data_IF_907079188723
#
_entry.id   IF_907079188723
#
_cell.length_a   1.000
_cell.length_b   1.000
_cell.length_c   1.000
_cell.angle_alpha   90.00
_cell.angle_beta   90.00
_cell.angle_gamma   90.00
#
_symmetry.space_group_name_H-M   'P 1'
#
loop_
_entity.id
_entity.type
_entity.pdbx_description
1 polymer ?
#
# COMPACT_ATOMS: atom_id res chain seq x y z
N UNK A 1 28.25 7.17 7.94
CA UNK A 1 27.73 8.37 6.74
C UNK A 1 27.28 9.40 7.37
N UNK A 2 27.84 10.72 7.23
CA UNK A 2 26.99 12.13 7.57
C UNK A 2 26.13 12.44 7.66
N UNK A 3 25.50 13.14 8.32
CA UNK A 3 24.33 13.95 7.33
C UNK A 3 24.35 14.74 6.57
N UNK A 4 25.29 15.74 6.55
CA UNK A 4 26.09 16.77 5.73
C UNK A 4 26.20 16.03 4.09
N UNK A 5 26.93 14.66 4.26
CA UNK A 5 27.36 13.58 3.09
C UNK A 5 25.44 13.44 2.13
N UNK A 6 24.72 12.85 3.28
CA UNK A 6 23.26 12.60 3.10
C UNK A 6 22.44 14.08 2.10
N UNK A 7 22.46 14.89 2.59
CA UNK A 7 21.96 15.86 2.12
C UNK A 7 22.74 16.20 1.00
N UNK A 8 23.86 16.54 0.58
CA UNK A 8 25.02 16.71 -0.56
C UNK A 8 24.71 15.82 -1.62
N UNK A 9 24.22 14.11 -1.24
CA UNK A 9 23.62 12.91 -2.34
C UNK A 9 22.16 13.35 -3.01
N UNK A 10 21.29 13.66 -1.54
CA UNK A 10 19.95 13.85 -2.45
C UNK A 10 19.87 14.92 -3.16
N UNK A 11 20.47 15.82 -2.62
CA UNK A 11 20.24 17.21 -3.35
C UNK A 11 20.93 17.31 -5.11
N UNK A 12 21.84 16.76 -5.17
CA UNK A 12 22.89 16.33 -6.71
C UNK A 12 21.94 15.76 -7.40
N UNK A 13 21.13 15.38 -7.45
CA UNK A 13 19.74 14.50 -8.09
C UNK A 13 19.05 15.52 -8.91
N UNK A 14 18.82 17.02 -8.11
CA UNK A 14 18.02 18.02 -8.61
C UNK A 14 18.54 19.16 -8.95
N UNK A 15 17.91 19.71 -10.29
CA UNK A 15 18.78 20.98 -10.93
C UNK A 15 19.27 21.89 -9.50
N UNK A 16 20.05 22.62 -9.67
CA UNK A 16 20.16 24.39 -8.93
C UNK A 16 19.14 25.18 -9.05
N UNK A 17 18.58 25.12 -10.01
CA UNK A 17 16.87 25.88 -10.53
C UNK A 17 16.41 25.68 -9.77
N UNK A 18 15.76 27.06 -8.42
CA UNK A 18 14.59 26.67 -7.88
C UNK A 18 13.46 27.76 -8.71
N UNK A 19 12.42 26.83 -8.54
CA UNK A 19 11.31 26.95 -9.59
C UNK A 19 9.99 27.19 -8.03
N UNK A 20 8.87 28.13 -8.55
CA UNK A 20 7.56 28.10 -8.08
C UNK A 20 6.53 27.92 -8.70
N UNK A 21 5.98 26.63 -8.22
CA UNK A 21 4.74 25.93 -8.47
C UNK A 21 3.91 25.79 -7.98
N UNK A 22 2.37 25.94 -8.60
CA UNK A 22 1.10 25.45 -7.97
C UNK A 22 1.03 23.72 -8.14
N UNK A 23 0.56 23.15 -7.02
CA UNK A 23 0.18 21.36 -7.46
C UNK A 23 -1.11 21.15 -6.68
N UNK A 24 -1.54 19.91 -6.70
CA UNK A 24 -2.47 19.43 -6.18
C UNK A 24 -1.72 18.41 -5.87
N UNK A 25 -1.80 17.80 -4.20
CA UNK A 25 -1.19 16.48 -3.73
C UNK A 25 -2.08 15.95 -3.63
N UNK A 26 -1.53 14.61 -4.18
CA UNK A 26 -2.33 13.02 -4.33
C UNK A 26 -2.67 12.35 -2.75
N UNK A 27 -3.90 11.57 -2.36
CA UNK A 27 -4.35 10.70 -1.82
C UNK A 27 -3.60 10.18 -0.53
N UNK A 28 -3.08 9.68 -0.73
CA UNK A 28 -1.64 8.72 0.17
C UNK A 28 -1.20 10.15 1.13
N UNK A 29 -0.91 11.10 1.00
CA UNK A 29 -0.52 11.79 2.16
C UNK A 29 1.11 11.75 2.19
N UNK A 30 1.20 12.53 3.16
CA UNK A 30 3.13 12.60 3.41
C UNK A 30 3.39 10.99 3.91
N UNK A 31 4.08 10.09 3.54
CA UNK A 31 4.88 9.62 4.10
C UNK A 31 6.66 9.29 4.27
N UNK A 32 7.07 8.72 4.65
CA UNK A 32 8.90 8.62 4.75
C UNK A 32 9.52 7.32 5.18
N UNK A 33 10.52 6.88 4.18
CA UNK A 33 11.71 5.83 4.78
C UNK A 33 12.90 6.30 4.53
N UNK A 34 13.57 5.13 5.81
CA UNK A 34 14.81 5.37 5.89
C UNK A 34 15.50 3.91 5.47
N UNK A 35 16.61 4.22 4.56
CA UNK A 35 16.63 2.92 4.14
C UNK A 35 18.21 2.44 5.10
N UNK A 36 18.62 1.53 5.10
CA UNK A 36 19.81 1.00 5.64
C UNK A 36 20.39 1.64 6.66
N UNK A 37 21.78 2.12 6.92
CA UNK A 37 22.21 2.79 7.67
C UNK A 37 21.98 4.67 7.59
N UNK A 38 21.43 5.22 6.07
CA UNK A 38 20.92 6.43 6.41
C UNK A 38 20.83 7.06 7.31
N UNK A 39 20.78 8.01 8.12
CA UNK A 39 20.66 9.02 9.35
C UNK A 39 19.16 9.74 9.40
N UNK A 40 19.10 10.47 8.22
CA UNK A 40 17.79 11.15 7.88
C UNK A 40 17.34 10.36 7.29
N UNK A 41 15.61 10.73 7.20
CA UNK A 41 14.71 9.96 6.73
C UNK A 41 14.16 11.03 5.15
N UNK A 42 13.71 9.71 3.90
CA UNK A 42 13.61 10.75 2.95
C UNK A 42 11.67 10.43 3.09
N UNK A 43 11.32 11.99 3.51
CA UNK A 43 9.99 11.74 3.43
C UNK A 43 9.63 12.93 1.96
N UNK A 44 8.10 12.32 1.83
CA UNK A 44 7.73 12.44 0.31
C UNK A 44 5.89 11.90 0.31
N UNK A 45 5.67 13.17 -0.83
CA UNK A 45 4.31 12.73 -0.83
C UNK A 45 3.97 12.90 -2.39
N UNK A 46 3.04 12.36 -3.21
CA UNK A 46 2.91 12.21 -4.81
C UNK A 46 1.63 13.59 -4.48
N UNK A 47 2.66 14.05 -6.07
CA UNK A 47 1.51 15.28 -6.45
C UNK A 47 0.88 14.84 -7.72
N UNK A 48 -0.40 15.01 -8.29
CA UNK A 48 -0.95 14.34 -9.05
C UNK A 48 -1.07 15.69 -10.26
N UNK A 49 -0.74 16.81 -10.13
CA UNK A 49 -1.07 17.88 -10.93
C UNK A 49 -0.20 18.88 -10.64
N UNK A 50 0.45 19.65 -11.56
CA UNK A 50 1.49 20.91 -11.44
C UNK A 50 1.71 21.60 -12.26
N UNK A 51 1.55 23.02 -11.88
CA UNK A 51 2.02 24.13 -12.74
C UNK A 51 3.41 25.21 -12.40
N UNK A 52 4.35 25.36 -13.37
CA UNK A 52 5.06 26.56 -12.93
C UNK A 52 3.90 27.84 -12.77
N UNK A 53 4.25 28.32 -11.60
CA UNK A 53 3.79 29.95 -11.59
C UNK A 53 4.16 31.55 -12.37
N UNK A 54 5.48 31.19 -12.91
CA UNK A 54 5.76 32.16 -13.71
C UNK A 54 6.36 31.67 -15.43
N UNK A 55 6.34 30.92 -15.70
CA UNK A 55 6.37 30.43 -17.18
C UNK A 55 4.73 30.04 -17.18
N UNK A 56 3.77 30.67 -18.33
CA UNK A 56 2.37 30.24 -18.27
C UNK A 56 2.50 28.68 -19.23
N UNK A 57 2.83 27.84 -18.48
CA UNK A 57 2.84 26.36 -18.82
C UNK A 57 2.14 25.95 -18.90
N UNK A 58 1.27 24.69 -19.37
CA UNK A 58 0.11 24.15 -19.40
C UNK A 58 0.12 23.22 -18.25
N UNK A 59 -0.83 22.83 -17.87
CA UNK A 59 -0.98 22.30 -16.41
C UNK A 59 -0.36 20.83 -16.55
N UNK A 60 0.58 20.42 -15.90
CA UNK A 60 1.28 18.85 -15.88
C UNK A 60 0.26 17.87 -15.34
N UNK A 61 -0.24 16.57 -15.40
CA UNK A 61 -1.08 15.63 -15.13
C UNK A 61 -0.78 14.71 -15.58
N UNK A 62 0.63 14.64 -14.34
CA UNK A 62 1.54 13.34 -13.96
C UNK A 62 1.61 13.36 -12.50
N UNK A 63 1.43 12.22 -11.86
CA UNK A 63 1.95 11.27 -11.15
C UNK A 63 3.43 11.51 -10.34
N UNK A 64 4.08 12.75 -9.77
CA UNK A 64 5.24 13.11 -9.46
C UNK A 64 5.92 12.95 -8.26
N UNK A 65 6.17 12.26 -7.56
CA UNK A 65 6.97 12.35 -6.16
C UNK A 65 7.86 13.56 -5.64
N UNK A 66 7.66 14.22 -4.80
CA UNK A 66 7.82 15.56 -4.07
C UNK A 66 8.38 15.12 -2.89
N UNK A 67 9.61 15.13 -2.89
CA UNK A 67 10.62 14.67 -1.96
C UNK A 67 11.42 15.95 -0.71
N UNK A 68 11.81 15.59 0.38
CA UNK A 68 12.84 16.02 1.10
C UNK A 68 13.48 15.57 2.20
N UNK A 69 14.74 15.58 2.87
CA UNK A 69 15.04 15.34 4.02
C UNK A 69 14.90 15.87 4.94
N UNK A 70 14.36 14.73 6.38
CA UNK A 70 14.17 15.26 7.44
C UNK A 70 14.74 14.64 8.57
N UNK A 71 14.91 14.94 9.52
CA UNK A 71 15.42 14.33 11.02
C UNK A 71 13.98 14.04 11.84
N UNK A 72 14.73 12.91 12.96
CA UNK A 72 13.26 12.40 13.90
C UNK A 72 12.86 13.95 14.50
N UNK A 73 13.30 14.63 14.87
CA UNK A 73 12.62 15.79 15.27
C UNK A 73 11.61 16.72 14.45
N UNK A 74 12.11 16.76 12.79
CA UNK A 74 11.74 17.15 12.05
C UNK A 74 10.13 16.68 11.57
N UNK A 75 11.02 15.33 11.88
CA UNK A 75 9.57 13.77 11.05
C UNK A 75 8.44 14.47 11.77
N UNK A 76 8.57 14.39 12.89
CA UNK A 76 7.45 14.56 14.13
C UNK A 76 6.34 15.98 13.56
N UNK A 77 6.70 16.79 13.33
CA UNK A 77 6.54 17.76 13.00
C UNK A 77 5.83 17.73 11.55
N UNK A 78 6.67 17.37 10.71
CA UNK A 78 6.31 17.31 8.85
C UNK A 78 4.80 16.67 8.59
N UNK A 79 4.42 16.06 9.67
CA UNK A 79 2.73 15.56 9.18
C UNK A 79 1.94 16.89 8.91
N UNK A 80 2.44 18.45 9.36
CA UNK A 80 1.28 19.26 9.10
C UNK A 80 1.57 20.44 7.72
N UNK A 81 2.86 20.10 7.59
CA UNK A 81 3.78 20.98 6.65
C UNK A 81 2.43 21.05 5.09
N UNK A 82 2.23 19.75 4.78
CA UNK A 82 1.02 19.44 3.71
C UNK A 82 0.28 18.27 3.91
N UNK A 83 -1.16 18.26 3.25
CA UNK A 83 -2.52 17.85 3.72
C UNK A 83 -2.49 16.61 2.14
N UNK A 84 -2.94 15.73 2.19
CA UNK A 84 -3.37 15.42 1.03
C UNK A 84 -4.58 15.53 0.35
N UNK A 85 -4.59 15.77 -0.80
CA UNK A 85 -5.77 16.33 -1.75
C UNK A 85 -6.12 17.65 -1.19
N UNK A 86 -5.22 18.33 -1.61
CA UNK A 86 -5.07 19.58 -1.50
C UNK A 86 -4.55 20.51 -2.48
N UNK A 87 -4.72 21.59 -2.75
CA UNK A 87 -4.21 22.72 -3.80
C UNK A 87 -2.70 23.68 -2.80
N UNK A 88 -1.90 23.65 -3.44
CA UNK A 88 -0.67 24.12 -2.96
C UNK A 88 0.21 24.90 -3.41
N UNK A 89 0.85 25.77 -3.23
CA UNK A 89 2.15 26.54 -3.73
C UNK A 89 3.25 26.55 -3.22
N UNK A 90 4.53 25.74 -3.63
CA UNK A 90 6.23 25.01 -3.50
C UNK A 90 6.83 26.13 -4.23
N UNK A 91 8.32 26.13 -3.69
CA UNK A 91 9.02 26.51 -3.71
C UNK A 91 9.78 24.31 -3.96
N UNK A 92 10.51 24.94 -5.96
CA UNK A 92 11.32 23.07 -5.93
C UNK A 92 12.17 23.71 -6.51
N UNK A 93 13.03 22.19 -6.80
CA UNK A 93 14.13 21.83 -7.28
C UNK A 93 13.58 20.55 -8.69
N UNK A 94 13.94 20.71 -9.83
CA UNK A 94 13.47 19.52 -10.71
C UNK A 94 14.25 18.61 -11.00
N UNK A 95 13.95 17.28 -11.24
CA UNK A 95 14.84 16.20 -12.07
C UNK A 95 13.90 15.43 -12.67
N UNK A 96 14.70 14.58 -13.31
CA UNK A 96 13.92 13.99 -14.29
C UNK A 96 12.83 13.11 -13.72
N UNK A 97 12.30 12.82 -12.63
CA UNK A 97 11.31 11.77 -12.29
C UNK A 97 10.64 12.40 -10.90
N UNK A 98 11.48 13.36 -10.50
CA UNK A 98 10.97 13.68 -8.87
C UNK A 98 11.45 15.35 -8.37
N UNK A 99 10.35 15.96 -7.81
CA UNK A 99 10.84 16.94 -7.40
C UNK A 99 11.22 17.52 -5.91
N UNK A 100 11.89 18.06 -5.76
CA UNK A 100 13.03 18.40 -4.15
C UNK A 100 11.93 19.20 -3.85
N UNK A 101 11.45 18.97 -2.51
CA UNK A 101 11.11 20.46 -1.95
C UNK A 101 12.39 21.22 -1.29
N UNK A 102 11.85 22.51 -1.49
CA UNK A 102 12.59 23.93 -0.80
C UNK A 102 11.93 24.41 0.02
N UNK A 103 10.75 24.71 -0.02
CA UNK A 103 10.14 25.65 1.10
C UNK A 103 8.03 25.76 0.44
N UNK A 104 7.29 25.22 1.34
CA UNK A 104 5.80 25.82 1.43
C UNK A 104 5.38 27.35 1.60
N UNK A 105 4.58 27.46 0.57
CA UNK A 105 4.72 29.00 0.24
C UNK A 105 3.51 29.18 0.81
N UNK A 106 2.50 29.06 -0.20
CA UNK A 106 0.90 28.32 0.61
C UNK A 106 0.15 27.03 0.62
N UNK A 107 -0.94 27.29 1.55
CA UNK A 107 -1.63 25.66 2.08
C UNK A 107 -2.89 25.96 2.82
N UNK A 108 -3.85 25.64 2.04
CA UNK A 108 -4.41 25.70 0.97
C UNK A 108 -4.18 26.80 0.00
N UNK A 109 -3.74 26.72 -1.09
CA UNK A 109 -3.86 27.92 -2.03
C UNK A 109 -5.14 27.80 -3.30
N UNK A 110 -5.77 28.72 -3.43
CA UNK A 110 -7.00 28.64 -4.47
C UNK A 110 -6.86 28.77 -6.01
N UNK A 111 -6.72 27.79 -6.79
CA UNK A 111 -6.83 27.81 -8.30
C UNK A 111 -8.00 26.94 -8.96
N UNK A 112 -8.54 27.63 -9.95
CA UNK A 112 -9.83 27.16 -10.47
C UNK A 112 -9.54 26.05 -11.13
N UNK A 113 -8.28 25.90 -12.01
CA UNK A 113 -8.00 24.70 -12.63
C UNK A 113 -7.46 23.44 -12.29
N UNK A 114 -6.76 23.87 -10.90
CA UNK A 114 -6.38 22.58 -10.34
C UNK A 114 -7.16 22.21 -8.89
N UNK A 115 -8.30 23.21 -8.68
CA UNK A 115 -9.16 22.52 -8.17
C UNK A 115 -10.59 21.62 -8.88
N UNK A 116 -10.38 21.79 -10.08
CA UNK A 116 -11.43 21.11 -11.01
C UNK A 116 -10.54 19.24 -10.71
N UNK A 117 -8.95 19.93 -11.37
CA UNK A 117 -8.51 17.97 -11.42
C UNK A 117 -8.78 17.49 -9.84
N UNK A 118 -8.10 18.49 -8.79
CA UNK A 118 -8.40 17.51 -7.62
C UNK A 118 -9.88 17.44 -7.40
N UNK A 119 -10.92 18.04 -7.41
CA UNK A 119 -12.33 17.86 -7.68
C UNK A 119 -12.29 15.77 -8.24
N UNK A 120 -11.87 16.18 -9.44
CA UNK A 120 -12.06 14.70 -10.27
C UNK A 120 -11.28 13.96 -9.75
N UNK A 121 -10.03 13.91 -9.27
CA UNK A 121 -9.21 13.10 -8.61
C UNK A 121 -9.66 12.61 -7.06
N UNK A 122 -10.76 13.12 -6.61
CA UNK A 122 -11.09 12.72 -5.22
C UNK A 122 -12.96 12.07 -5.93
N UNK A 123 -12.99 11.92 -7.23
CA UNK A 123 -14.57 10.87 -7.74
C UNK A 123 -14.27 9.37 -6.79
N UNK A 124 -15.20 9.14 -6.65
CA UNK A 124 -14.96 7.34 -6.30
C UNK A 124 -14.91 6.92 -7.71
N UNK A 125 -14.27 5.71 -7.95
CA UNK A 125 -13.77 4.92 -8.96
C UNK A 125 -14.20 3.16 -8.57
N UNK A 126 -15.65 3.17 -9.53
CA UNK A 126 -16.14 1.77 -9.20
C UNK A 126 -15.45 0.52 -10.24
N UNK A 127 -15.16 -0.34 -10.06
CA UNK A 127 -14.98 -1.92 -10.95
C UNK A 127 -16.50 -2.71 -11.00
N UNK A 128 -17.13 -3.22 -11.83
CA UNK A 128 -18.35 -3.68 -11.98
C UNK A 128 -17.78 -5.24 -12.22
N UNK A 129 -17.55 -6.24 -11.82
CA UNK A 129 -17.92 -7.66 -11.96
C UNK A 129 -19.31 -8.41 -11.87
N UNK A 130 -19.34 -9.14 -12.71
CA UNK A 130 -20.89 -9.86 -13.04
C UNK A 130 -20.70 -10.86 -12.04
N UNK A 131 -19.78 -11.67 -11.24
CA UNK A 131 -20.13 -12.56 -10.19
C UNK A 131 -20.00 -11.83 -8.82
N UNK A 132 -19.02 -11.24 -9.02
CA UNK A 132 -18.64 -10.51 -7.45
C UNK A 132 -19.16 -9.59 -7.27
N UNK A 133 -20.22 -8.60 -8.29
CA UNK A 133 -20.25 -7.18 -7.62
C UNK A 133 -19.15 -5.85 -7.95
N UNK A 134 -19.73 -5.31 -7.29
CA UNK A 134 -18.84 -4.17 -7.29
C UNK A 134 -17.86 -3.66 -6.52
N UNK A 135 -16.95 -2.88 -6.52
CA UNK A 135 -15.89 -2.91 -5.65
C UNK A 135 -15.20 -1.14 -6.49
N UNK A 136 -14.38 -0.81 -4.84
CA UNK A 136 -14.54 0.57 -5.27
C UNK A 136 -13.11 0.89 -5.30
N UNK A 137 -12.51 1.38 -5.61
CA UNK A 137 -10.73 2.19 -5.76
C UNK A 137 -10.34 2.76 -4.93
N UNK A 138 -9.42 1.97 -4.09
CA UNK A 138 -8.67 2.71 -3.18
C UNK A 138 -7.15 3.73 -3.75
N UNK A 139 -7.77 4.64 -4.30
CA UNK A 139 -6.62 5.49 -4.98
C UNK A 139 -5.08 5.51 -4.42
N UNK A 140 -5.36 5.59 -2.99
CA UNK A 140 -4.04 5.78 -2.05
C UNK A 140 -2.91 4.72 -2.68
N UNK A 141 -3.47 3.18 -2.52
CA UNK A 141 -2.79 2.22 -3.19
C UNK A 141 -2.69 1.58 -4.25
N UNK A 142 -4.01 2.06 -5.45
CA UNK A 142 -4.19 1.56 -6.41
C UNK A 142 -4.93 0.37 -6.55
N UNK A 143 -5.66 -0.30 -5.76
CA UNK A 143 -6.27 -1.68 -5.21
C UNK A 143 -7.72 -1.20 -5.16
N UNK A 144 -8.52 -2.21 -6.17
CA UNK A 144 -9.40 -2.30 -6.09
C UNK A 144 -10.11 -3.00 -4.52
N UNK A 145 -11.37 -2.74 -3.87
CA UNK A 145 -11.83 -3.41 -2.56
C UNK A 145 -12.78 -3.15 -2.98
N UNK A 146 -13.46 -4.57 -1.82
CA UNK A 146 -14.79 -4.89 -1.35
C UNK A 146 -14.89 -5.63 -0.50
N UNK A 147 -16.23 -6.04 0.69
CA UNK A 147 -16.00 -6.63 1.43
C UNK A 147 -17.06 -7.98 0.91
N UNK A 148 -16.71 -9.30 1.13
CA UNK A 148 -17.32 -10.31 1.03
C UNK A 148 -17.64 -11.16 1.49
N UNK A 149 -18.59 -12.47 1.27
CA UNK A 149 -18.40 -13.61 1.93
C UNK A 149 -17.84 -14.39 1.26
N UNK A 150 -16.93 -15.25 1.42
CA UNK A 150 -16.20 -16.12 1.00
C UNK A 150 -16.15 -17.15 2.16
N UNK A 151 -16.29 -18.62 1.87
CA UNK A 151 -16.43 -19.89 2.64
C UNK A 151 -17.30 -20.14 3.98
N UNK A 152 -18.13 -18.84 4.38
CA UNK A 152 -19.35 -18.77 5.06
C UNK A 152 -18.20 -17.89 6.72
N UNK A 153 -17.22 -16.78 6.02
CA UNK A 153 -16.51 -16.05 6.45
C UNK A 153 -16.92 -14.43 6.13
N UNK A 154 -16.53 -13.18 6.61
CA UNK A 154 -16.65 -12.20 5.98
C UNK A 154 -15.32 -11.82 5.66
N UNK A 155 -14.62 -11.29 4.46
CA UNK A 155 -13.33 -10.81 4.54
C UNK A 155 -13.27 -9.69 3.26
N UNK A 156 -12.63 -9.29 3.41
CA UNK A 156 -11.93 -8.11 1.74
C UNK A 156 -11.25 -9.07 1.28
N UNK A 157 -12.05 -8.45 -0.06
CA UNK A 157 -11.18 -8.95 -1.58
C UNK A 157 -10.65 -7.61 -2.24
N UNK A 158 -9.12 -8.46 -2.67
CA UNK A 158 -8.52 -7.31 -3.32
C UNK A 158 -8.02 -7.57 -4.86
N UNK A 159 -7.80 -6.58 -5.66
CA UNK A 159 -7.04 -6.56 -7.07
C UNK A 159 -6.58 -5.15 -7.64
N UNK A 160 -5.65 -5.32 -8.33
CA UNK A 160 -4.74 -4.68 -8.61
C UNK A 160 -5.55 -3.34 -9.92
N UNK A 161 -5.28 -1.68 -9.46
CA UNK A 161 -5.97 -1.22 -10.69
C UNK A 161 -4.52 -1.27 -11.54
N UNK A 162 -5.05 -1.52 -12.81
CA UNK A 162 -4.04 -1.58 -14.37
C UNK A 162 -4.57 -1.22 -15.46
N UNK A 163 -3.40 -0.28 -16.23
CA UNK A 163 -3.97 0.14 -17.41
C UNK A 163 -4.50 -0.63 -18.45
N UNK A 164 -3.86 -1.85 -18.09
CA UNK A 164 -4.02 -3.32 -19.23
C UNK A 164 -5.22 -3.73 -18.03
N UNK A 165 -6.79 -3.80 -19.24
CA UNK A 165 -7.83 -4.46 -18.91
C UNK A 165 -7.63 -5.68 -18.68
N UNK A 166 -6.91 -6.13 -19.69
CA UNK A 166 -6.54 -7.77 -19.28
C UNK A 166 -6.08 -8.31 -18.65
N UNK A 167 -5.01 -7.73 -17.40
CA UNK A 167 -5.00 -8.01 -16.17
C UNK A 167 -5.85 -7.99 -15.16
N UNK A 168 -6.46 -6.78 -14.88
CA UNK A 168 -7.41 -6.67 -13.95
C UNK A 168 -8.79 -7.56 -14.35
N UNK A 169 -9.14 -7.74 -15.62
CA UNK A 169 -9.86 -8.94 -16.05
C UNK A 169 -9.52 -11.03 -15.25
N UNK A 170 -8.56 -10.94 -16.03
CA UNK A 170 -7.36 -12.11 -15.13
C UNK A 170 -7.28 -12.51 -13.73
N UNK A 171 -7.14 -11.18 -13.12
CA UNK A 171 -6.91 -11.16 -11.26
C UNK A 171 -8.60 -11.49 -10.73
N UNK A 172 -9.40 -10.82 -12.05
CA UNK A 172 -10.96 -11.51 -11.44
C UNK A 172 -11.36 -12.99 -12.16
N UNK A 173 -10.99 -13.48 -12.99
CA UNK A 173 -11.08 -15.02 -13.26
C UNK A 173 -10.65 -15.62 -12.19
N UNK A 174 -9.23 -15.66 -11.45
CA UNK A 174 -8.56 -16.09 -10.99
C UNK A 174 -9.54 -15.95 -9.33
N UNK A 175 -10.13 -14.79 -9.37
CA UNK A 175 -11.27 -14.80 -7.70
C UNK A 175 -12.23 -15.87 -8.31
N UNK A 176 -12.54 -15.75 -9.52
CA UNK A 176 -14.03 -16.64 -9.83
C UNK A 176 -13.66 -17.84 -9.52
N UNK A 177 -12.72 -18.28 -9.76
CA UNK A 177 -11.54 -19.77 -9.37
C UNK A 177 -11.65 -20.21 -8.26
N UNK A 178 -11.43 -19.56 -7.42
CA UNK A 178 -11.20 -19.16 -5.42
C UNK A 178 -12.87 -19.41 -5.00
N UNK A 179 -14.00 -18.76 -5.79
CA UNK A 179 -15.01 -18.83 -5.45
C UNK A 179 -15.84 -19.94 -5.36
N UNK A 180 -15.85 -20.58 -6.67
CA UNK A 180 -16.56 -21.94 -7.38
C UNK A 180 -16.40 -23.19 -6.42
N UNK A 181 -15.09 -22.88 -5.33
CA UNK A 181 -14.94 -24.20 -4.57
C UNK A 181 -13.80 -23.22 -3.20
N UNK A 182 -14.62 -22.71 -2.63
CA UNK A 182 -13.79 -22.03 -1.50
C UNK A 182 -13.55 -22.12 -0.85
N UNK A 183 -14.79 -23.75 -0.31
CA UNK A 183 -14.67 -24.09 1.09
C UNK A 183 -13.56 -25.42 1.66
N UNK A 184 -12.87 -25.61 -0.06
CA UNK A 184 -12.25 -26.45 -0.19
C UNK A 184 -10.62 -25.82 -0.24
N UNK A 185 -10.52 -24.90 -1.25
CA UNK A 185 -9.61 -23.71 -1.01
C UNK A 185 -9.11 -23.44 0.26
N UNK A 186 -10.11 -22.40 0.85
CA UNK A 186 -10.34 -21.90 2.37
C UNK A 186 -9.33 -23.38 3.71
N UNK A 187 -10.09 -24.61 3.20
CA UNK A 187 -9.32 -25.74 4.28
C UNK A 187 -7.99 -26.07 3.50
N UNK A 188 -7.77 -26.20 2.66
CA UNK A 188 -6.90 -26.61 2.19
C UNK A 188 -5.38 -25.33 2.60
N UNK A 189 -5.71 -24.34 2.33
CA UNK A 189 -5.03 -22.61 2.51
C UNK A 189 -4.88 -23.24 4.18
N UNK A 190 -5.83 -23.07 5.04
CA UNK A 190 -5.54 -23.97 6.51
C UNK A 190 -4.29 -24.43 6.76
N UNK A 191 -4.63 -26.21 6.32
CA UNK A 191 -4.39 -27.27 6.42
C UNK A 191 -2.52 -27.08 5.84
N UNK A 192 -2.52 -26.02 4.94
CA UNK A 192 -0.69 -26.00 4.38
C UNK A 192 0.34 -25.16 5.21
N UNK A 193 -0.57 -23.77 5.82
CA UNK A 193 -0.39 -22.46 7.27
C UNK A 193 0.43 -23.68 8.06
N UNK A 194 -0.72 -24.31 8.54
CA UNK A 194 -0.42 -25.21 10.09
C UNK A 194 0.40 -26.51 9.70
N UNK A 195 0.92 -27.01 8.40
CA UNK A 195 1.79 -27.72 8.37
C UNK A 195 3.39 -27.05 8.13
N UNK A 196 3.54 -26.02 7.46
CA UNK A 196 4.67 -25.30 7.26
C UNK A 196 4.79 -24.22 9.14
N UNK A 197 3.85 -23.83 9.53
CA UNK A 197 4.33 -23.26 10.56
C UNK A 197 3.81 -23.32 12.17
N UNK A 198 3.47 -24.62 12.12
CA UNK A 198 3.28 -24.99 13.85
C UNK A 198 3.97 -25.30 14.23
N UNK A 199 5.53 -26.04 13.66
CA UNK A 199 7.14 -25.96 14.54
C UNK A 199 7.55 -24.35 15.02
N UNK A 200 7.21 -23.75 14.46
CA UNK A 200 7.67 -22.28 14.57
C UNK A 200 6.59 -21.52 15.54
N UNK A 201 5.34 -21.81 15.64
CA UNK A 201 4.54 -21.44 16.44
C UNK A 201 4.85 -22.01 17.57
N UNK A 202 5.42 -23.51 18.51
CA UNK A 202 5.18 -23.95 19.55
C UNK A 202 6.64 -23.53 19.58
N UNK A 203 7.83 -22.91 18.93
CA UNK A 203 9.23 -22.49 19.48
C UNK A 203 8.30 -21.01 19.91
N UNK A 204 7.79 -20.44 19.46
CA UNK A 204 7.27 -18.72 19.94
C UNK A 204 6.31 -19.29 21.24
N UNK A 205 5.95 -20.24 21.32
CA UNK A 205 4.87 -20.94 22.88
C UNK A 205 5.78 -21.19 23.98
N UNK A 206 7.38 -21.80 23.81
CA UNK A 206 7.91 -21.72 24.63
C UNK A 206 8.88 -20.37 25.37
N UNK A 207 8.64 -19.52 24.40
CA UNK A 207 8.58 -17.90 25.21
C UNK A 207 7.94 -17.34 25.52
N UNK A 208 6.56 -18.35 25.93
CA UNK A 208 5.58 -17.34 26.80
C UNK A 208 5.73 -18.02 27.38
N UNK A 209 6.12 -17.35 28.78
CA UNK A 209 5.66 -17.23 30.23
C UNK A 209 4.23 -17.67 30.55
N UNK A 210 3.45 -17.42 29.77
CA UNK A 210 2.36 -16.97 30.33
C UNK A 210 1.14 -18.34 29.81
N UNK A 211 1.77 -18.75 28.98
CA UNK A 211 1.11 -20.18 28.37
C UNK A 211 0.28 -21.18 29.06
N UNK A 212 -0.61 -21.41 28.78
CA UNK A 212 -1.67 -21.79 29.59
C UNK A 212 -1.63 -23.83 28.80
N UNK A 213 -1.27 -23.99 27.48
CA UNK A 213 -0.83 -25.19 26.80
C UNK A 213 0.44 -25.25 26.28
N UNK A 214 0.49 -26.32 26.56
CA UNK A 214 2.10 -27.34 26.04
C UNK A 214 2.64 -27.45 24.56
N UNK A 215 1.48 -27.52 23.84
CA UNK A 215 1.69 -27.92 22.59
C UNK A 215 0.82 -27.27 21.65
N UNK A 216 1.11 -26.85 20.83
CA UNK A 216 0.11 -26.12 19.45
C UNK A 216 -0.31 -27.23 18.62
N UNK A 217 -0.87 -27.66 18.44
CA UNK A 217 -1.09 -28.83 17.39
C UNK A 217 -1.73 -28.44 15.93
N UNK A 218 -1.44 -29.00 14.86
CA UNK A 218 -2.31 -28.58 13.49
C UNK A 218 -3.64 -28.30 13.46
N UNK A 219 -4.22 -29.19 14.23
CA UNK A 219 -5.66 -28.89 14.68
C UNK A 219 -5.86 -27.59 15.27
N UNK A 220 -5.52 -27.48 16.31
CA UNK A 220 -5.16 -26.19 17.57
C UNK A 220 -5.67 -24.85 16.06
N UNK A 221 -4.13 -24.99 15.51
CA UNK A 221 -3.60 -24.41 14.56
C UNK A 221 -4.64 -23.68 13.47
N UNK A 222 -5.04 -24.46 13.10
CA UNK A 222 -6.42 -24.07 11.83
C UNK A 222 -7.48 -23.40 12.65
N UNK A 223 -7.97 -24.15 13.70
CA UNK A 223 -9.59 -23.86 14.78
C UNK A 223 -8.67 -22.34 14.91
N UNK A 224 -7.45 -21.64 15.14
CA UNK A 224 -7.43 -20.52 15.80
C UNK A 224 -7.35 -19.56 14.51
N UNK A 225 -6.52 -19.73 13.45
CA UNK A 225 -6.29 -18.89 12.67
C UNK A 225 -7.66 -18.38 11.84
N UNK A 226 -8.31 -17.31 11.52
CA UNK A 226 -9.76 -16.59 10.93
C UNK A 226 -9.01 -15.70 9.73
N UNK A 227 -10.06 -16.36 8.74
CA UNK A 227 -9.60 -15.34 7.65
C UNK A 227 -9.94 -13.68 7.83
N UNK A 228 -8.89 -13.02 7.02
CA UNK A 228 -9.09 -11.57 7.17
C UNK A 228 -8.93 -11.00 5.75
N UNK A 229 -8.40 -11.43 4.56
CA UNK A 229 -8.61 -11.04 3.31
C UNK A 229 -8.02 -11.58 1.98
N UNK A 230 -8.56 -11.76 1.30
CA UNK A 230 -7.54 -12.44 -0.47
C UNK A 230 -7.45 -11.31 -1.07
N UNK A 231 -6.10 -11.35 -1.66
CA UNK A 231 -5.61 -10.58 -2.72
C UNK A 231 -5.47 -11.58 -4.04
N UNK A 232 -6.38 -11.29 -5.03
CA UNK A 232 -5.82 -12.16 -6.19
C UNK A 232 -5.14 -11.28 -7.49
N UNK A 233 -4.36 -11.54 -8.34
CA UNK A 233 -3.58 -11.17 -9.16
C UNK A 233 -3.64 -11.99 -10.66
N UNK A 234 -3.41 -11.30 -11.43
CA UNK A 234 -3.28 -12.03 -13.15
C UNK A 234 -2.93 -13.65 -13.14
N UNK A 235 -3.20 -14.24 -13.97
CA UNK A 235 -2.49 -15.56 -13.91
C UNK A 235 -3.15 -16.55 -13.70
N UNK A 236 -3.45 -16.35 -11.90
CA UNK A 236 -4.22 -17.41 -11.33
C UNK A 236 -3.50 -17.07 -10.15
N UNK A 237 -2.30 -15.81 -9.61
CA UNK A 237 -1.42 -15.76 -8.31
C UNK A 237 -2.81 -15.47 -7.73
N UNK A 238 -2.83 -15.98 -6.12
CA UNK A 238 -3.22 -14.96 -5.25
C UNK A 238 -2.41 -15.01 -3.87
N UNK A 239 -2.73 -14.15 -2.80
CA UNK A 239 -2.38 -14.31 -1.84
C UNK A 239 -3.82 -14.11 -0.21
N UNK A 240 -3.93 -15.12 0.64
CA UNK A 240 -4.71 -14.99 1.82
C UNK A 240 -4.11 -14.51 2.83
N UNK A 241 -4.78 -13.96 3.74
CA UNK A 241 -4.17 -13.33 4.76
C UNK A 241 -5.59 -14.05 6.14
N UNK A 242 -4.51 -14.57 7.26
CA UNK A 242 -5.26 -14.52 8.01
C UNK A 242 -4.98 -14.34 9.37
N UNK A 243 -5.75 -13.77 10.32
CA UNK A 243 -5.48 -13.51 11.58
C UNK A 243 -4.87 -14.93 12.38
N UNK A 244 -3.90 -14.65 12.72
CA UNK A 244 -2.83 -15.73 14.10
C UNK A 244 -3.70 -16.53 15.20
N UNK A 245 -4.86 -15.78 15.45
CA UNK A 245 -5.82 -16.08 16.82
C UNK A 245 -5.00 -15.96 17.68
N UNK A 246 -3.92 -14.92 17.88
CA UNK A 246 -2.70 -14.66 18.92
C UNK A 246 -1.52 -16.04 19.02
N UNK A 247 -1.81 -16.60 17.92
CA UNK A 247 -0.44 -17.78 18.06
C UNK A 247 0.86 -17.20 18.02
N UNK A 248 1.19 -16.47 17.06
CA UNK A 248 2.29 -14.95 16.62
C UNK A 248 1.92 -13.59 17.12
N UNK A 249 1.31 -13.40 18.96
CA UNK A 249 1.04 -12.53 19.17
C UNK A 249 0.45 -11.29 17.95
N UNK A 250 -0.31 -11.72 17.65
CA UNK A 250 -0.79 -10.87 16.52
C UNK A 250 -0.40 -10.06 15.59
N UNK A 251 0.39 -11.15 14.45
CA UNK A 251 1.07 -11.19 13.30
C UNK A 251 0.18 -11.26 12.46
N UNK A 252 0.50 -11.10 10.94
CA UNK A 252 -0.49 -12.09 10.09
C UNK A 252 -0.22 -12.94 9.72
N UNK A 253 -0.65 -13.88 8.95
CA UNK A 253 -0.18 -15.42 8.40
C UNK A 253 -0.98 -15.01 6.68
N UNK A 254 0.19 -15.29 5.78
CA UNK A 254 0.03 -15.27 4.86
C UNK A 254 0.56 -16.21 3.76
N UNK A 255 -0.60 -16.48 3.10
CA UNK A 255 -0.50 -18.15 2.28
C UNK A 255 -0.87 -17.63 0.88
N UNK A 256 0.60 -17.79 0.26
CA UNK A 256 0.67 -17.56 -1.37
C UNK A 256 0.41 -18.72 -2.25
N UNK A 257 -0.04 -18.79 -3.18
CA UNK A 257 -0.15 -19.62 -4.54
C UNK A 257 -0.66 -19.56 -5.97
N UNK A 258 -1.23 -20.47 -6.80
CA UNK A 258 -1.45 -20.12 -7.91
C UNK A 258 -2.79 -20.78 -8.02
N UNK A 259 -3.47 -21.15 -8.54
CA UNK A 259 -5.03 -21.89 -9.08
C UNK A 259 -4.58 -22.76 -9.71
N UNK A 260 -3.59 -22.54 -10.57
CA UNK A 260 -3.37 -24.01 -11.36
C UNK A 260 -1.61 -24.68 -10.88
N UNK A 261 -1.01 -24.23 -10.02
CA UNK A 261 0.34 -24.97 -9.21
C UNK A 261 -0.03 -25.38 -7.97
N UNK A 262 -0.53 -24.57 -7.44
CA UNK A 262 -1.37 -24.60 -5.65
C UNK A 262 -0.13 -23.87 -5.33
N UNK A 263 -0.40 -24.38 -3.63
CA UNK A 263 0.33 -23.17 -2.62
C UNK A 263 1.66 -23.37 -2.83
N UNK A 264 2.17 -22.20 -2.71
CA UNK A 264 3.81 -21.96 -2.78
C UNK A 264 4.77 -21.60 -1.60
N UNK A 265 3.71 -20.97 -0.30
CA UNK A 265 4.63 -20.68 0.61
C UNK A 265 3.47 -20.21 1.72
N UNK A 266 3.40 -20.36 3.65
CA UNK A 266 3.34 -19.98 4.02
C UNK A 266 4.35 -18.95 4.90
N UNK A 267 3.58 -17.56 5.25
CA UNK A 267 4.83 -16.90 6.48
C UNK A 267 3.99 -16.40 7.07
N UNK A 268 4.97 -15.42 8.45
CA UNK A 268 4.07 -14.56 9.16
C UNK A 268 4.86 -13.22 8.67
N UNK A 269 4.03 -12.07 8.72
CA UNK A 269 4.07 -10.93 8.30
C UNK A 269 3.42 -9.49 9.41
N UNK A 270 4.60 -8.87 10.26
CA UNK A 270 3.74 -7.62 11.19
C UNK A 270 4.91 -7.38 11.85
#
# INVERSE_FOLDING_TARGET
MSKSSEISRFENRFSENVIEIAAVTGALGIGASKGGDNILWTASIDLIAWKDLHNNETITKEDIRLAWLVDDAEWRKSKDILTANTVVTLQVRKSENSLMLVNVLETPYKDDELEVILQDAMKPLFYHDEMLGVFELDKRVKTFEKRISWAGEECHLYFDWSEDKHMMKSALETAHALFKEQDEWKMKMKMYAAKELVELANEWLQDDDEAEIDEITEEMFINSITLSSLSVYSEGDFEIFFSDGDIFWGHSIIVSGNIHEGLSSAEIAG
#
